data_IF_731176489722
#
_entry.id   IF_731176489722
#
_cell.length_a   1.000
_cell.length_b   1.000
_cell.length_c   1.000
_cell.angle_alpha   90.00
_cell.angle_beta   90.00
_cell.angle_gamma   90.00
#
_symmetry.space_group_name_H-M   'P 1'
#
loop_
_entity.id
_entity.type
_entity.pdbx_description
1 polymer ?
#
# COMPACT_ATOMS: atom_id res chain seq x y z
N UNK A 1 -16.55 13.34 9.02
CA UNK A 1 -17.57 14.77 8.54
C UNK A 1 -16.44 15.27 7.74
N UNK A 2 -17.41 15.62 6.41
CA UNK A 2 -16.69 16.16 5.27
C UNK A 2 -17.00 17.05 4.72
N UNK A 3 -17.39 18.75 4.37
CA UNK A 3 -17.94 19.38 4.19
C UNK A 3 -19.08 19.26 4.67
N UNK A 4 -18.70 19.67 6.44
CA UNK A 4 -19.64 19.96 7.02
C UNK A 4 -21.19 18.92 7.21
N UNK A 5 -21.22 17.76 6.25
CA UNK A 5 -21.93 16.51 6.52
C UNK A 5 -21.49 15.43 6.70
N UNK A 6 -22.18 14.61 7.67
CA UNK A 6 -21.51 13.55 8.35
C UNK A 6 -21.71 11.80 6.84
N UNK A 7 -20.41 11.89 6.66
CA UNK A 7 -20.39 11.01 5.21
C UNK A 7 -20.08 9.62 6.11
N UNK A 8 -19.99 9.32 6.87
CA UNK A 8 -19.95 8.13 7.62
C UNK A 8 -20.52 7.80 9.31
N UNK A 9 -20.81 6.95 9.53
CA UNK A 9 -21.82 6.81 10.94
C UNK A 9 -21.38 5.66 11.68
N UNK A 10 -20.86 5.02 12.35
CA UNK A 10 -20.89 3.54 13.13
C UNK A 10 -20.13 3.14 13.20
N UNK A 11 -19.54 1.85 13.83
CA UNK A 11 -18.64 1.31 14.64
C UNK A 11 -16.96 1.33 13.80
N UNK A 12 -16.21 1.43 14.38
CA UNK A 12 -14.80 1.54 13.48
C UNK A 12 -14.58 0.20 12.86
N UNK A 13 -15.20 -0.86 13.23
CA UNK A 13 -14.70 -2.04 12.15
C UNK A 13 -15.90 -1.97 11.17
N UNK A 14 -17.11 -1.53 10.97
CA UNK A 14 -17.52 -1.21 10.05
C UNK A 14 -16.86 -0.26 9.06
N UNK A 15 -17.05 0.51 9.75
CA UNK A 15 -15.98 1.67 8.72
C UNK A 15 -14.57 1.20 7.95
N UNK A 16 -13.87 0.40 8.72
CA UNK A 16 -12.89 -0.52 8.52
C UNK A 16 -13.30 -1.40 6.94
N UNK A 17 -14.38 -2.03 7.48
CA UNK A 17 -15.11 -2.77 6.38
C UNK A 17 -15.58 -2.13 5.20
N UNK A 18 -16.26 -1.19 5.24
CA UNK A 18 -16.90 -0.50 4.32
C UNK A 18 -16.07 0.22 3.46
N UNK A 19 -14.80 1.01 4.03
CA UNK A 19 -14.50 2.11 3.64
C UNK A 19 -12.92 1.86 4.00
N UNK A 20 -11.99 0.75 4.66
CA UNK A 20 -10.91 0.61 4.36
C UNK A 20 -10.68 -0.85 3.72
N UNK A 21 -11.14 -1.01 2.03
CA UNK A 21 -10.62 -1.76 1.40
C UNK A 21 -9.35 -2.22 0.37
N UNK A 22 -8.92 -2.76 0.72
CA UNK A 22 -7.65 -3.34 -0.02
C UNK A 22 -6.32 -3.43 1.34
N UNK A 23 -5.06 -3.68 0.80
CA UNK A 23 -4.24 -4.01 1.92
C UNK A 23 -2.87 -2.60 1.27
N UNK A 24 -2.15 -2.13 2.53
CA UNK A 24 -0.98 -1.43 2.51
C UNK A 24 0.54 -2.62 2.32
N UNK A 25 1.15 -1.72 1.10
CA UNK A 25 2.24 -2.63 1.24
C UNK A 25 3.39 -1.82 0.89
N UNK A 26 4.31 -1.98 2.38
CA UNK A 26 5.22 -0.98 2.84
C UNK A 26 6.99 -1.99 2.18
N UNK A 27 7.41 -1.47 1.68
CA UNK A 27 8.90 -2.30 0.42
C UNK A 27 10.33 -1.05 1.00
N UNK A 28 10.85 -1.49 2.11
CA UNK A 28 11.97 -1.26 2.63
C UNK A 28 13.65 -1.48 1.42
N UNK A 29 13.56 -1.14 0.64
CA UNK A 29 15.11 -1.27 -0.55
C UNK A 29 16.21 -0.96 0.62
N UNK A 30 17.05 -2.02 -0.04
CA UNK A 30 18.52 -2.33 0.87
C UNK A 30 19.58 -1.36 0.29
N UNK A 31 20.21 -0.91 0.99
CA UNK A 31 21.33 -0.09 1.28
C UNK A 31 22.99 -0.63 0.40
N UNK A 32 22.87 0.01 -0.65
CA UNK A 32 24.14 -0.14 -1.35
C UNK A 32 24.78 0.45 -2.94
N UNK A 33 25.29 0.03 -3.39
CA UNK A 33 25.33 0.65 -4.86
C UNK A 33 24.06 0.75 -5.28
N UNK A 34 23.49 1.19 -6.58
CA UNK A 34 22.50 1.52 -7.30
C UNK A 34 21.13 1.06 -6.60
N UNK A 35 20.81 1.92 -5.91
CA UNK A 35 20.07 1.75 -5.06
C UNK A 35 18.90 2.50 -6.13
N UNK A 36 18.41 3.81 -6.69
CA UNK A 36 17.53 4.35 -7.64
C UNK A 36 17.07 2.31 -9.00
N UNK A 37 18.51 2.22 -9.60
CA UNK A 37 18.14 0.78 -10.17
C UNK A 37 16.91 0.19 -9.77
N UNK A 38 17.28 -0.22 -8.21
CA UNK A 38 16.53 -1.45 -7.96
C UNK A 38 15.38 -0.87 -7.38
N UNK A 39 15.23 -0.07 -6.62
CA UNK A 39 14.08 1.27 -6.56
C UNK A 39 13.21 0.52 -8.07
N UNK A 40 13.30 1.24 -9.08
CA UNK A 40 12.75 0.97 -10.75
C UNK A 40 12.60 -0.42 -10.92
N UNK A 41 13.25 -1.41 -10.77
CA UNK A 41 12.74 -2.57 -10.56
C UNK A 41 12.18 -3.57 -9.68
N UNK A 42 12.38 -2.71 -8.31
CA UNK A 42 10.67 -3.05 -7.50
C UNK A 42 9.42 -2.53 -8.33
N UNK A 43 9.26 -0.97 -8.54
CA UNK A 43 8.22 -0.64 -8.87
C UNK A 43 7.78 -1.44 -9.57
N UNK A 44 8.30 -2.16 -11.03
CA UNK A 44 7.81 -2.49 -12.27
C UNK A 44 7.75 -3.96 -11.31
N UNK A 45 8.09 -4.58 -10.73
CA UNK A 45 7.93 -5.56 -10.07
C UNK A 45 6.21 -5.87 -9.27
N UNK A 46 6.10 -4.25 -8.23
CA UNK A 46 4.57 -4.29 -8.10
C UNK A 46 3.70 -3.97 -9.69
N UNK A 47 4.01 -3.25 -9.75
CA UNK A 47 3.32 -3.32 -10.94
C UNK A 47 2.60 -4.24 -11.82
N UNK A 48 3.41 -5.17 -11.95
CA UNK A 48 3.03 -6.16 -12.37
C UNK A 48 2.54 -7.53 -11.73
N UNK A 49 2.89 -7.78 -10.64
CA UNK A 49 2.45 -8.53 -9.82
C UNK A 49 0.97 -8.38 -9.16
N UNK A 50 0.78 -6.59 -8.71
CA UNK A 50 -0.32 -6.47 -8.12
C UNK A 50 -1.14 -5.31 -8.93
N UNK A 51 -1.49 -5.73 -10.20
CA UNK A 51 -2.36 -4.64 -11.25
C UNK A 51 -3.42 -3.84 -10.37
N UNK A 52 -3.05 -2.58 -10.37
CA UNK A 52 -4.09 -1.91 -9.49
C UNK A 52 -3.55 -1.02 -8.31
N UNK A 53 -2.45 -1.60 -8.07
CA UNK A 53 -1.71 -1.30 -7.33
C UNK A 53 -0.92 0.55 -6.98
N UNK A 54 -1.94 1.31 -6.17
CA UNK A 54 -1.13 2.89 -5.63
C UNK A 54 -0.05 2.99 -5.08
N UNK A 55 0.79 3.65 -5.89
CA UNK A 55 1.99 4.47 -5.25
C UNK A 55 1.70 5.79 -4.46
N UNK A 56 1.35 5.25 -2.96
CA UNK A 56 1.19 6.62 -1.80
C UNK A 56 2.34 7.15 -1.65
N UNK A 57 3.54 6.56 -1.09
CA UNK A 57 4.78 7.33 -0.85
C UNK A 57 5.86 6.67 -1.64
N UNK A 58 6.69 7.57 -1.53
CA UNK A 58 8.19 7.21 -2.49
C UNK A 58 9.15 7.92 -1.49
N UNK A 59 9.78 7.59 -0.49
CA UNK A 59 11.20 8.07 0.40
C UNK A 59 12.27 6.83 -0.51
N UNK A 60 13.61 7.61 -0.36
CA UNK A 60 14.78 7.01 -0.72
C UNK A 60 15.43 5.91 -0.78
N UNK A 61 14.53 5.00 0.21
CA UNK A 61 14.46 3.18 0.52
C UNK A 61 13.18 2.56 0.64
N UNK A 62 12.54 4.13 1.16
CA UNK A 62 10.67 3.45 1.43
C UNK A 62 9.81 3.32 0.49
N UNK A 63 9.10 2.55 -0.37
CA UNK A 63 7.92 2.79 -0.90
C UNK A 63 6.35 2.04 -0.62
N UNK A 64 5.57 3.08 -0.32
CA UNK A 64 4.12 2.71 -0.08
C UNK A 64 3.51 2.19 -0.82
N UNK A 65 2.80 1.07 -1.09
CA UNK A 65 1.81 0.85 -1.98
C UNK A 65 0.52 0.84 -0.90
N UNK A 66 -0.86 1.18 -2.06
CA UNK A 66 -2.11 0.89 -1.68
C UNK A 66 -2.47 -0.36 -2.48
N UNK A 67 -3.10 -1.21 -2.59
CA UNK A 67 -3.35 -2.29 -3.75
C UNK A 67 -4.97 -2.37 -2.96
N UNK A 68 -5.85 -1.97 -3.82
CA UNK A 68 -7.28 -1.57 -3.49
C UNK A 68 -7.96 -2.68 -3.54
N UNK A 69 -7.48 -3.95 -4.36
CA UNK A 69 -8.37 -5.22 -4.57
C UNK A 69 -8.01 -6.64 -3.12
N UNK A 70 -8.99 -6.75 -2.88
CA UNK A 70 -8.56 -8.20 -1.82
C UNK A 70 -8.70 -9.48 -2.30
N UNK A 71 -8.49 -9.19 -3.98
CA UNK A 71 -8.43 -10.26 -4.86
C UNK A 71 -7.45 -11.46 -4.72
N UNK A 72 -6.35 -10.83 -3.84
CA UNK A 72 -5.24 -11.96 -3.38
C UNK A 72 -5.41 -12.07 -1.54
N UNK A 73 -5.46 -13.65 -1.37
CA UNK A 73 -5.58 -14.08 0.10
C UNK A 73 -3.78 -13.39 0.46
N UNK A 74 -3.82 -13.43 1.81
CA UNK A 74 -3.32 -12.87 2.61
C UNK A 74 -1.73 -13.81 2.48
N UNK A 75 -1.81 -14.97 2.69
CA UNK A 75 -0.83 -15.96 2.09
C UNK A 75 -0.09 -15.66 0.90
N UNK A 76 -1.28 -15.87 -0.26
CA UNK A 76 -0.53 -15.75 -1.79
C UNK A 76 0.48 -14.36 -1.88
N UNK A 77 0.00 -12.80 -1.15
CA UNK A 77 0.93 -12.05 -0.74
C UNK A 77 1.92 -11.64 -0.31
N UNK A 78 1.80 -12.78 0.73
CA UNK A 78 3.14 -12.78 1.69
C UNK A 78 4.34 -13.68 0.89
N UNK A 79 3.40 -14.92 0.38
CA UNK A 79 4.41 -15.66 0.14
C UNK A 79 5.06 -15.01 -1.77
N UNK A 80 4.53 -14.39 -2.03
CA UNK A 80 5.21 -13.17 -3.40
C UNK A 80 6.00 -12.73 -3.16
N UNK A 81 5.77 -12.09 -1.96
CA UNK A 81 6.66 -10.52 -1.66
C UNK A 81 7.91 -11.94 -1.13
N UNK A 82 7.75 -12.86 -0.53
CA UNK A 82 8.90 -13.39 0.41
C UNK A 82 10.18 -13.89 -1.06
N UNK A 83 9.34 -15.07 -1.64
CA UNK A 83 9.95 -15.27 -3.27
C UNK A 83 10.97 -13.50 -3.73
N UNK A 84 10.14 -12.60 -3.78
CA UNK A 84 11.00 -11.39 -4.49
C UNK A 84 11.88 -11.10 -3.78
N UNK A 85 11.80 -10.51 -2.39
CA UNK A 85 12.68 -10.57 -1.45
C UNK A 85 13.95 -10.92 -1.48
N UNK A 86 14.13 -12.10 -1.58
CA UNK A 86 15.51 -13.20 -2.38
C UNK A 86 15.81 -12.50 -3.31
N UNK A 87 15.20 -12.00 -4.23
CA UNK A 87 15.07 -12.07 -6.33
C UNK A 87 15.55 -10.32 -6.21
N UNK A 88 15.39 -9.52 -5.49
CA UNK A 88 15.51 -7.85 -5.51
C UNK A 88 16.24 -7.44 -4.68
N UNK A 89 16.68 -8.16 -3.74
CA UNK A 89 17.31 -7.91 -2.43
C UNK A 89 16.78 -7.33 -1.57
N UNK A 90 15.46 -6.99 -1.61
CA UNK A 90 14.72 -5.89 -1.03
C UNK A 90 15.00 -6.24 1.18
N UNK A 91 15.16 -5.29 1.65
CA UNK A 91 15.40 -5.29 3.36
C UNK A 91 14.44 -6.35 4.30
N UNK A 92 13.39 -5.42 4.03
CA UNK A 92 12.39 -5.92 4.62
C UNK A 92 11.23 -5.61 3.81
N UNK A 93 9.35 -6.35 4.47
CA UNK A 93 8.49 -5.63 3.79
C UNK A 93 7.61 -5.67 4.76
N UNK A 94 6.79 -5.28 4.52
CA UNK A 94 5.21 -5.05 5.36
C UNK A 94 4.12 -4.94 4.42
N UNK A 95 3.56 -6.38 5.41
CA UNK A 95 2.23 -6.54 4.33
C UNK A 95 0.80 -5.52 5.61
N UNK A 96 -0.27 -4.82 5.54
CA UNK A 96 -0.84 -4.48 6.68
C UNK A 96 -2.29 -4.15 5.84
N UNK A 97 -3.63 -4.43 6.44
CA UNK A 97 -4.42 -3.75 6.26
C UNK A 97 -4.58 -2.61 6.49
N UNK A 98 -5.24 -1.91 5.17
CA UNK A 98 -5.31 0.24 4.73
C UNK A 98 -6.09 0.23 6.53
N UNK A 99 -5.16 1.22 6.95
CA UNK A 99 -6.18 1.96 8.33
C UNK A 99 -7.73 2.83 8.03
N UNK A 100 -7.85 2.97 9.07
CA UNK A 100 -8.88 3.97 8.72
C UNK A 100 -8.77 5.16 8.67
N UNK A 101 -7.54 5.56 9.15
CA UNK A 101 -6.62 7.31 9.18
C UNK A 101 -6.65 7.11 7.55
N UNK A 102 -6.05 6.11 6.76
CA UNK A 102 -5.40 6.52 5.45
C UNK A 102 -6.73 6.42 4.45
N UNK A 103 -7.96 6.12 5.33
CA UNK A 103 -9.37 6.45 4.33
C UNK A 103 -9.64 7.06 4.36
N UNK A 104 -9.53 8.05 5.85
CA UNK A 104 -9.66 9.18 6.28
C UNK A 104 -9.29 10.61 5.40
N UNK A 105 -7.98 10.44 5.22
CA UNK A 105 -6.76 10.79 4.65
C UNK A 105 -7.21 11.43 3.04
N UNK A 106 -7.67 9.97 2.63
CA UNK A 106 -8.30 10.09 0.98
C UNK A 106 -9.48 10.64 1.10
N UNK A 107 -10.27 10.44 1.60
CA UNK A 107 -11.85 11.07 1.72
C UNK A 107 -11.47 12.92 1.62
N UNK A 108 -10.52 13.31 2.77
CA UNK A 108 -10.21 14.24 3.25
C UNK A 108 -9.63 15.33 1.57
N UNK A 109 -8.67 14.50 1.17
CA UNK A 109 -7.98 14.50 -0.01
C UNK A 109 -8.43 14.79 -1.39
N UNK A 110 -9.44 14.24 -1.54
CA UNK A 110 -10.81 14.51 -2.33
C UNK A 110 -11.51 15.89 -2.44
N UNK A 111 -11.21 16.70 -1.22
CA UNK A 111 -11.40 18.16 -1.08
C UNK A 111 -10.73 18.76 -1.69
N UNK A 112 -10.82 19.19 -3.25
CA UNK A 112 -10.75 19.94 -3.98
C UNK A 112 -10.85 21.01 -3.79
N UNK A 113 -10.35 22.56 -3.37
CA UNK A 113 -10.44 23.75 -3.31
C UNK A 113 -10.31 24.60 -4.73
#
# INVERSE_FOLDING_TARGET
>A
MVNGSFRCLGPIQHLKNKFAEGYTLIIKVKVGANVPQRTDKIKEFVRTTFPGAVLKQEYVRLLTYHIPSKTYPWSQMFGIMEKSRKQLDIEDYSLGQTSLEQVFLQLASLQRF
#
